data_IF_342922911774
#
_entry.id   IF_342922911774
#
_cell.length_a   1.000
_cell.length_b   1.000
_cell.length_c   1.000
_cell.angle_alpha   90.00
_cell.angle_beta   90.00
_cell.angle_gamma   90.00
#
_symmetry.space_group_name_H-M   'P 1'
#
loop_
_entity.id
_entity.type
_entity.pdbx_description
1 polymer ?
#
# COMPACT_ATOMS: atom_id res chain seq x y z
N UNK A 1 -56.66 -61.83 8.76
CA UNK A 1 -56.82 -59.79 8.59
C UNK A 1 -56.04 -59.35 8.28
N UNK A 2 -55.39 -59.05 6.73
CA UNK A 2 -54.69 -57.57 6.39
C UNK A 2 -54.38 -56.82 7.24
N UNK A 3 -53.04 -56.24 7.21
CA UNK A 3 -52.31 -55.05 6.50
C UNK A 3 -50.81 -54.62 6.81
N UNK A 4 -50.53 -54.25 5.33
CA UNK A 4 -49.57 -53.78 5.00
C UNK A 4 -48.83 -52.99 6.15
N UNK A 5 -47.50 -52.56 5.51
CA UNK A 5 -46.10 -52.15 5.32
C UNK A 5 -45.02 -51.36 6.51
N UNK A 6 -43.82 -51.26 6.19
CA UNK A 6 -43.18 -50.49 5.13
C UNK A 6 -41.87 -51.06 5.56
N UNK A 7 -41.04 -51.17 4.29
CA UNK A 7 -39.64 -50.65 3.73
C UNK A 7 -39.05 -49.65 4.56
N UNK A 8 -38.02 -49.66 5.65
CA UNK A 8 -37.19 -48.68 6.18
C UNK A 8 -36.04 -49.40 6.29
N UNK A 9 -35.02 -49.37 4.70
CA UNK A 9 -33.56 -48.81 4.25
C UNK A 9 -32.64 -48.34 5.56
N UNK A 10 -32.24 -48.84 6.46
CA UNK A 10 -31.11 -48.13 7.06
C UNK A 10 -29.83 -48.24 6.82
N UNK A 11 -29.91 -47.76 5.69
CA UNK A 11 -28.46 -47.14 5.28
C UNK A 11 -27.55 -46.87 6.07
N UNK A 12 -26.44 -47.88 7.30
CA UNK A 12 -25.80 -46.75 8.21
C UNK A 12 -24.75 -46.06 6.98
N UNK A 13 -25.35 -44.89 6.99
CA UNK A 13 -24.02 -43.74 6.31
C UNK A 13 -23.30 -43.89 7.32
N UNK A 14 -21.94 -44.59 6.84
CA UNK A 14 -20.50 -44.08 7.08
C UNK A 14 -20.93 -42.48 7.11
N UNK A 15 -20.86 -41.80 8.45
CA UNK A 15 -20.34 -40.08 8.30
C UNK A 15 -18.86 -40.25 7.80
N UNK A 16 -18.42 -39.93 6.90
CA UNK A 16 -17.27 -39.44 6.65
C UNK A 16 -16.52 -38.75 7.47
N UNK A 17 -15.84 -39.13 8.34
CA UNK A 17 -14.79 -37.92 8.56
C UNK A 17 -14.67 -37.04 8.05
N UNK A 18 -15.17 -36.22 7.91
CA UNK A 18 -14.12 -34.95 6.95
C UNK A 18 -13.52 -34.38 8.56
N UNK A 19 -11.72 -34.86 8.29
CA UNK A 19 -10.97 -33.85 9.00
C UNK A 19 -11.07 -33.06 7.66
N UNK A 20 -12.08 -31.51 8.74
CA UNK A 20 -11.82 -30.14 8.22
C UNK A 20 -10.34 -30.40 9.48
N UNK A 21 -9.28 -30.49 8.78
CA UNK A 21 -8.14 -29.63 8.62
C UNK A 21 -9.00 -28.38 8.57
N UNK A 22 -9.41 -27.82 9.48
CA UNK A 22 -9.50 -26.31 9.36
C UNK A 22 -7.91 -25.57 8.72
N UNK A 23 -8.13 -25.59 7.13
CA UNK A 23 -6.85 -24.91 7.13
C UNK A 23 -6.66 -23.45 7.77
N UNK A 24 -5.56 -23.61 8.48
CA UNK A 24 -5.41 -21.86 9.63
C UNK A 24 -4.58 -21.28 8.69
N UNK A 25 -5.80 -20.14 8.53
CA UNK A 25 -4.97 -19.19 8.05
C UNK A 25 -4.23 -18.19 9.50
N UNK A 26 -2.94 -18.19 9.25
CA UNK A 26 -1.84 -18.07 10.69
C UNK A 26 -1.74 -16.43 10.05
N UNK A 27 -2.31 -15.73 11.40
CA UNK A 27 -2.22 -14.27 11.46
C UNK A 27 -1.39 -14.38 12.21
N UNK A 28 0.02 -12.94 11.82
CA UNK A 28 0.82 -12.45 13.03
C UNK A 28 0.84 -11.01 13.13
N UNK A 29 0.86 -10.19 14.27
CA UNK A 29 1.42 -9.04 14.28
C UNK A 29 2.31 -9.16 15.07
N UNK A 30 3.31 -7.64 15.02
CA UNK A 30 4.21 -7.04 16.02
C UNK A 30 4.32 -5.84 15.59
N UNK A 31 4.67 -4.89 16.26
CA UNK A 31 5.10 -3.38 16.62
C UNK A 31 6.39 -3.38 16.83
N UNK A 32 7.12 -2.85 15.71
CA UNK A 32 8.27 -2.52 15.45
C UNK A 32 8.73 -1.33 16.16
N UNK A 33 8.48 -0.17 16.01
CA UNK A 33 8.70 1.10 16.93
C UNK A 33 6.92 2.01 17.23
N UNK A 34 7.06 2.89 17.20
CA UNK A 34 6.12 4.20 17.37
C UNK A 34 5.08 4.16 16.64
N UNK A 35 6.02 4.18 15.21
CA UNK A 35 5.09 4.75 13.92
C UNK A 35 5.01 2.87 13.42
N UNK A 36 5.75 2.50 13.57
CA UNK A 36 5.68 0.95 12.36
C UNK A 36 5.13 -0.48 12.93
N UNK A 37 4.89 -0.87 12.14
CA UNK A 37 4.15 -2.34 12.68
C UNK A 37 4.35 -3.46 11.12
N UNK A 38 4.67 -4.65 11.72
CA UNK A 38 4.39 -5.56 10.63
C UNK A 38 3.35 -6.39 11.20
N UNK A 39 2.67 -6.89 9.81
CA UNK A 39 1.76 -8.35 9.89
C UNK A 39 1.95 -9.54 8.94
N UNK A 40 1.91 -10.34 9.35
CA UNK A 40 2.07 -11.70 8.58
C UNK A 40 0.64 -12.19 8.51
N UNK A 41 0.58 -13.09 7.33
CA UNK A 41 -0.33 -13.18 5.99
C UNK A 41 -0.48 -14.36 5.95
N UNK A 42 -0.52 -15.92 6.09
CA UNK A 42 0.10 -16.74 5.47
C UNK A 42 -1.53 -17.66 5.24
N UNK A 43 -1.58 -17.22 4.09
CA UNK A 43 -2.60 -18.58 3.09
C UNK A 43 -1.84 -20.01 2.13
N UNK A 44 -1.79 -21.06 2.49
CA UNK A 44 -1.78 -22.18 1.63
C UNK A 44 -0.16 -22.12 0.96
N UNK A 45 0.03 -21.27 -0.08
CA UNK A 45 0.74 -21.51 -0.98
C UNK A 45 1.33 -19.69 -0.93
N UNK A 46 1.04 -18.42 -0.15
CA UNK A 46 0.82 -17.27 -0.52
C UNK A 46 1.22 -16.79 1.19
N UNK A 47 2.62 -16.23 1.29
CA UNK A 47 2.28 -15.53 2.30
C UNK A 47 3.00 -14.14 2.20
N UNK A 48 1.96 -12.97 2.79
CA UNK A 48 1.72 -11.88 2.30
C UNK A 48 2.36 -11.47 3.93
N UNK A 49 3.77 -10.38 4.02
CA UNK A 49 3.87 -9.83 4.43
C UNK A 49 3.76 -8.06 4.10
N UNK A 50 3.15 -7.50 5.48
CA UNK A 50 2.78 -6.10 5.54
C UNK A 50 3.68 -5.13 6.81
N UNK A 51 4.49 -4.65 5.78
CA UNK A 51 4.94 -3.56 6.99
C UNK A 51 4.34 -1.86 6.32
N UNK A 52 3.79 -1.38 7.71
CA UNK A 52 2.62 -0.30 8.19
C UNK A 52 3.44 0.49 8.59
N UNK A 53 3.91 1.95 8.28
CA UNK A 53 4.31 3.06 9.07
C UNK A 53 3.15 4.30 9.21
N UNK A 54 2.75 4.70 10.06
CA UNK A 54 1.88 6.32 10.39
C UNK A 54 2.96 7.30 10.06
N UNK A 55 2.71 7.93 8.89
CA UNK A 55 3.44 9.19 8.38
C UNK A 55 2.67 10.21 9.31
N UNK A 56 1.72 9.86 9.29
CA UNK A 56 0.99 11.63 9.98
C UNK A 56 1.30 11.69 11.83
N UNK A 57 2.31 10.74 11.97
CA UNK A 57 2.89 10.88 13.49
C UNK A 57 4.18 11.84 13.14
N UNK A 58 4.95 11.79 12.09
CA UNK A 58 6.22 12.26 11.74
C UNK A 58 6.28 13.64 10.84
N UNK A 59 5.26 13.55 10.23
CA UNK A 59 5.23 14.50 9.11
C UNK A 59 3.45 15.04 9.14
N UNK A 60 4.11 16.42 8.13
CA UNK A 60 2.60 17.64 7.96
C UNK A 60 1.93 17.28 6.68
N UNK A 61 1.08 17.05 6.53
CA UNK A 61 0.16 17.35 5.40
C UNK A 61 -0.93 18.02 5.76
N UNK A 62 -0.93 18.66 4.26
CA UNK A 62 -1.69 19.80 4.51
C UNK A 62 -2.72 19.23 3.61
N UNK A 63 -4.45 20.27 4.40
CA UNK A 63 -5.50 19.24 3.76
C UNK A 63 -6.07 20.66 3.25
N UNK A 64 -7.29 20.52 2.41
CA UNK A 64 -7.54 21.59 1.78
C UNK A 64 -9.29 21.12 1.82
N UNK A 65 -10.41 21.60 2.45
CA UNK A 65 -11.26 20.70 2.90
C UNK A 65 -12.29 21.33 1.36
N UNK A 66 -13.02 20.75 0.32
CA UNK A 66 -14.01 21.39 -0.34
C UNK A 66 -15.37 20.80 0.58
N UNK A 67 -16.50 21.62 0.39
CA UNK A 67 -17.71 21.22 0.77
C UNK A 67 -18.04 20.53 -0.39
N UNK A 68 -18.39 20.54 -1.88
CA UNK A 68 -18.66 19.66 -2.62
C UNK A 68 -18.26 19.25 -3.92
N UNK A 69 -17.59 18.70 -4.29
CA UNK A 69 -16.66 17.89 -5.54
C UNK A 69 -17.73 18.15 -6.61
N UNK A 70 -17.64 19.24 -7.05
CA UNK A 70 -18.86 19.35 -8.17
C UNK A 70 -18.36 18.62 -9.79
N UNK A 71 -17.32 17.96 -10.01
CA UNK A 71 -16.91 17.22 -10.41
C UNK A 71 -17.39 15.66 -10.45
N UNK A 72 -18.18 15.36 -9.47
CA UNK A 72 -18.62 14.37 -8.55
C UNK A 72 -20.83 14.26 -9.48
N UNK A 73 -21.10 15.40 -9.49
CA UNK A 73 -22.71 15.64 -10.07
C UNK A 73 -21.79 15.42 -11.73
N UNK A 74 -21.14 14.87 -12.27
CA UNK A 74 -20.79 14.95 -13.57
C UNK A 74 -20.02 14.02 -14.23
N UNK A 75 -19.12 13.37 -13.57
CA UNK A 75 -18.07 12.42 -13.82
C UNK A 75 -18.44 11.09 -12.71
N UNK A 76 -18.50 10.26 -13.09
CA UNK A 76 -18.72 8.94 -13.19
C UNK A 76 -17.41 8.50 -12.46
N UNK A 77 -16.24 8.81 -12.31
CA UNK A 77 -15.11 8.50 -11.53
C UNK A 77 -15.18 9.85 -10.52
N UNK A 78 -15.91 9.40 -9.42
CA UNK A 78 -15.92 10.20 -7.61
C UNK A 78 -14.44 10.55 -7.93
N UNK A 79 -14.41 11.92 -7.09
CA UNK A 79 -13.27 12.57 -6.58
C UNK A 79 -13.17 12.66 -4.77
N UNK A 80 -12.26 12.99 -4.22
CA UNK A 80 -12.33 13.22 -3.21
C UNK A 80 -12.89 14.34 -2.58
N UNK A 81 -13.74 14.45 -1.54
CA UNK A 81 -14.43 15.78 -0.80
C UNK A 81 -13.35 16.76 -0.25
N UNK A 82 -12.03 16.47 -0.93
CA UNK A 82 -10.87 17.65 -0.61
C UNK A 82 -9.73 16.79 -1.43
N UNK A 83 -8.90 18.40 -1.29
CA UNK A 83 -7.42 17.69 -1.56
C UNK A 83 -6.82 18.29 -0.66
N UNK A 84 -5.17 17.47 -0.99
CA UNK A 84 -4.29 17.50 0.08
C UNK A 84 -2.93 17.16 -0.49
N UNK A 85 -1.98 17.74 0.10
CA UNK A 85 -0.35 18.07 -0.34
C UNK A 85 0.17 17.41 1.04
N UNK A 86 1.18 16.47 0.57
CA UNK A 86 2.39 15.58 1.49
C UNK A 86 3.62 16.31 1.32
N UNK A 87 4.28 16.45 2.78
CA UNK A 87 5.43 16.62 2.31
C UNK A 87 6.16 16.20 1.16
N UNK A 88 6.97 16.64 0.59
CA UNK A 88 7.90 16.10 -0.43
C UNK A 88 8.86 14.83 0.07
N UNK A 89 9.74 15.42 1.72
CA UNK A 89 10.40 14.48 2.70
C UNK A 89 10.35 13.31 2.54
N UNK A 90 8.63 12.89 3.07
CA UNK A 90 8.42 11.14 2.84
C UNK A 90 8.50 10.44 2.03
N UNK A 91 8.78 11.30 0.80
CA UNK A 91 9.35 10.49 -0.90
C UNK A 91 10.84 10.07 -0.19
N UNK A 92 11.54 11.43 0.29
CA UNK A 92 13.06 11.34 0.66
C UNK A 92 13.58 10.45 1.87
N UNK A 93 12.71 10.64 2.44
CA UNK A 93 13.49 9.80 3.97
C UNK A 93 12.70 8.33 4.16
N UNK A 94 11.58 8.37 3.83
CA UNK A 94 10.36 7.08 3.49
C UNK A 94 10.46 5.99 2.58
N UNK A 95 10.22 6.40 1.29
CA UNK A 95 10.89 5.83 0.02
C UNK A 95 11.69 5.67 -0.94
N UNK A 96 12.27 6.57 -0.50
CA UNK A 96 13.40 6.52 -1.47
C UNK A 96 14.83 5.35 -1.01
N UNK A 97 14.97 5.48 0.32
CA UNK A 97 15.52 3.97 0.83
C UNK A 97 14.75 3.13 0.21
N UNK A 98 14.47 2.86 0.32
CA UNK A 98 13.20 1.39 -0.21
C UNK A 98 14.16 1.04 -1.67
N UNK A 99 14.56 1.91 -2.30
CA UNK A 99 14.95 1.85 -3.67
C UNK A 99 16.50 0.59 -3.62
N UNK A 100 16.98 1.41 -2.66
CA UNK A 100 18.28 0.94 -2.17
C UNK A 100 18.98 -0.56 -1.55
N UNK A 101 17.45 -0.61 -0.55
CA UNK A 101 17.66 -1.67 0.48
C UNK A 101 16.57 -2.93 -1.10
N UNK A 102 16.48 -2.73 -2.00
CA UNK A 102 15.37 -3.87 -2.95
C UNK A 102 16.45 -4.05 -3.69
N UNK A 103 17.38 -2.86 -4.36
CA UNK A 103 18.89 -3.14 -5.49
C UNK A 103 19.88 -4.15 -4.15
N UNK A 104 19.65 -3.79 -2.94
CA UNK A 104 21.03 -4.86 -2.18
C UNK A 104 20.81 -5.94 -2.74
N UNK A 105 19.32 -6.48 -2.00
CA UNK A 105 18.57 -7.73 -2.27
C UNK A 105 18.49 -8.38 -3.32
N UNK A 106 17.63 -7.58 -4.04
CA UNK A 106 17.14 -8.20 -5.17
C UNK A 106 17.81 -8.25 -6.33
N UNK A 107 19.03 -7.04 -6.81
CA UNK A 107 20.02 -6.75 -7.51
C UNK A 107 19.86 -5.63 -8.60
N UNK A 108 20.70 -5.23 -8.34
CA UNK A 108 21.03 -3.71 -9.39
C UNK A 108 19.92 -3.33 -10.69
N UNK A 109 19.89 -4.53 -11.20
CA UNK A 109 19.38 -4.75 -12.81
C UNK A 109 17.25 -4.51 -12.68
N UNK A 110 17.11 -4.61 -11.34
CA UNK A 110 15.87 -4.37 -11.10
C UNK A 110 14.96 -3.16 -10.50
N UNK A 111 14.15 -3.10 -10.57
CA UNK A 111 13.05 -1.33 -10.38
C UNK A 111 12.11 -1.91 -10.11
N UNK A 112 11.35 -0.28 -9.34
CA UNK A 112 9.83 -0.94 -8.66
C UNK A 112 9.62 0.27 -10.16
N UNK A 113 8.16 -0.53 -10.54
CA UNK A 113 7.47 0.45 -11.49
C UNK A 113 6.44 1.21 -10.83
N UNK A 114 6.72 2.60 -11.56
CA UNK A 114 6.09 3.73 -10.82
C UNK A 114 4.47 3.49 -11.70
N UNK A 115 3.64 3.10 -10.81
CA UNK A 115 2.35 3.44 -11.42
C UNK A 115 1.37 4.53 -11.37
N UNK A 116 1.94 5.37 -10.13
CA UNK A 116 0.83 6.66 -9.72
C UNK A 116 1.68 7.71 -8.71
N UNK A 117 1.43 8.91 -9.27
CA UNK A 117 1.91 9.67 -8.54
C UNK A 117 1.62 11.10 -9.03
N UNK A 118 1.04 12.00 -8.44
CA UNK A 118 0.51 13.40 -8.81
C UNK A 118 2.05 14.25 -7.77
N UNK A 119 2.60 14.76 -8.53
CA UNK A 119 3.78 15.99 -8.33
C UNK A 119 2.98 17.53 -8.17
N UNK A 120 2.99 18.54 -7.27
CA UNK A 120 2.64 19.49 -7.40
C UNK A 120 3.94 20.56 -7.28
N UNK A 121 4.06 21.08 -8.84
CA UNK A 121 5.64 21.60 -9.46
C UNK A 121 5.00 22.91 -9.39
N UNK A 122 5.76 24.45 -8.72
CA UNK A 122 5.42 25.50 -8.81
C UNK A 122 6.44 26.32 -7.54
N UNK A 123 5.94 27.76 -7.33
CA UNK A 123 7.32 28.53 -6.87
C UNK A 123 6.11 28.52 -5.69
N UNK A 124 4.76 28.10 -5.20
CA UNK A 124 4.26 28.06 -4.12
C UNK A 124 2.54 27.59 -3.92
N UNK A 125 2.19 27.27 -3.03
CA UNK A 125 1.24 26.71 -2.31
C UNK A 125 0.02 27.46 -3.36
N UNK A 126 -0.36 28.53 -3.71
CA UNK A 126 -1.34 29.22 -4.62
C UNK A 126 -0.62 29.20 -5.67
N UNK A 127 0.06 29.03 -6.25
CA UNK A 127 0.86 28.82 -7.87
C UNK A 127 1.54 27.73 -8.08
N UNK A 128 0.99 27.06 -7.93
CA UNK A 128 1.31 25.24 -8.90
C UNK A 128 0.47 25.25 -9.65
N UNK A 129 1.39 23.75 -10.54
CA UNK A 129 0.64 23.03 -11.96
C UNK A 129 1.00 21.51 -11.24
N UNK A 130 -0.32 20.72 -11.78
CA UNK A 130 0.30 19.59 -11.04
C UNK A 130 0.69 18.47 -12.29
N UNK A 131 1.42 17.43 -11.63
CA UNK A 131 2.10 16.97 -13.27
C UNK A 131 1.65 15.20 -12.68
N UNK A 132 1.34 14.57 -13.58
CA UNK A 132 1.20 13.52 -12.92
C UNK A 132 2.49 12.28 -13.82
N UNK A 133 2.35 10.83 -13.57
CA UNK A 133 3.08 9.69 -13.88
C UNK A 133 3.37 9.85 -15.21
N UNK A 134 1.80 9.74 -16.35
CA UNK A 134 2.06 10.30 -17.68
C UNK A 134 2.97 11.48 -17.89
N UNK A 135 2.35 12.17 -17.06
CA UNK A 135 3.68 13.59 -17.69
C UNK A 135 4.81 13.70 -17.41
N UNK A 136 5.58 12.85 -16.47
CA UNK A 136 6.69 12.36 -16.19
C UNK A 136 7.28 11.91 -17.41
N UNK A 137 6.56 10.90 -17.90
CA UNK A 137 6.90 10.06 -19.02
C UNK A 137 6.87 10.84 -20.27
N UNK A 138 6.16 11.76 -20.62
CA UNK A 138 6.36 12.66 -21.51
C UNK A 138 7.58 13.81 -21.59
N UNK A 139 8.19 13.83 -20.50
CA UNK A 139 9.40 14.39 -20.17
C UNK A 139 10.67 13.48 -20.14
N UNK A 140 10.73 12.33 -20.66
CA UNK A 140 11.38 11.72 -20.61
C UNK A 140 11.88 10.76 -19.41
N UNK A 141 11.04 10.92 -18.31
CA UNK A 141 11.46 9.90 -16.58
C UNK A 141 11.11 9.00 -17.47
N UNK A 142 11.86 7.96 -16.88
CA UNK A 142 11.60 6.48 -16.69
C UNK A 142 10.96 6.23 -15.94
N UNK A 143 9.04 5.20 -16.16
CA UNK A 143 8.18 5.03 -15.34
C UNK A 143 8.42 4.40 -13.68
N UNK A 144 9.73 4.37 -13.12
CA UNK A 144 10.41 3.50 -12.17
C UNK A 144 10.64 4.55 -10.51
N UNK A 145 10.96 4.12 -9.80
CA UNK A 145 10.36 4.59 -8.50
C UNK A 145 11.86 5.32 -8.55
N UNK A 146 13.12 4.97 -9.21
CA UNK A 146 14.65 5.35 -9.41
C UNK A 146 14.39 6.74 -10.05
N UNK A 147 13.58 6.32 -11.33
CA UNK A 147 13.30 7.62 -12.26
C UNK A 147 12.29 8.67 -11.31
N UNK A 148 11.78 8.73 -10.67
CA UNK A 148 11.61 9.56 -9.57
C UNK A 148 12.38 10.38 -8.83
N UNK A 149 13.27 9.35 -8.27
CA UNK A 149 14.14 9.99 -7.29
C UNK A 149 14.75 10.88 -8.00
N UNK A 150 15.21 10.03 -9.30
CA UNK A 150 16.14 11.84 -10.09
C UNK A 150 15.85 12.94 -10.26
N UNK A 151 13.53 12.79 -11.43
CA UNK A 151 13.60 13.96 -11.56
C UNK A 151 12.93 14.74 -10.08
N UNK A 152 12.87 14.15 -9.08
CA UNK A 152 12.58 14.73 -8.20
C UNK A 152 14.32 15.83 -7.47
N UNK A 153 15.46 15.11 -7.18
CA UNK A 153 16.72 15.54 -7.12
C UNK A 153 17.00 17.18 -8.32
N UNK A 154 16.89 16.80 -9.28
CA UNK A 154 17.13 17.60 -10.76
C UNK A 154 16.15 19.11 -10.18
N UNK A 155 14.94 18.86 -9.77
CA UNK A 155 14.03 19.80 -9.55
C UNK A 155 13.53 20.69 -8.46
N UNK A 156 14.35 19.70 -7.42
CA UNK A 156 13.65 19.64 -5.99
C UNK A 156 13.21 21.06 -5.44
N UNK A 157 14.46 22.05 -5.98
CA UNK A 157 13.63 23.93 -5.68
C UNK A 157 11.62 24.20 -6.18
N UNK A 158 12.07 23.59 -7.05
CA UNK A 158 10.71 23.65 -8.04
C UNK A 158 9.28 22.36 -7.75
N UNK A 159 9.93 21.77 -6.52
CA UNK A 159 8.62 20.54 -6.09
C UNK A 159 8.41 20.71 -4.78
N UNK A 160 6.98 21.10 -4.64
CA UNK A 160 6.28 21.71 -3.38
C UNK A 160 5.85 20.32 -2.34
N UNK A 161 5.87 19.62 -3.13
CA UNK A 161 4.87 18.58 -2.68
C UNK A 161 4.62 17.16 -3.81
N UNK A 162 3.42 16.34 -3.10
CA UNK A 162 2.75 15.10 -3.47
C UNK A 162 1.16 15.17 -3.32
N UNK A 163 0.55 15.30 -4.48
CA UNK A 163 -1.03 14.65 -4.34
C UNK A 163 -1.60 14.36 -4.14
N UNK A 164 -2.99 14.00 -3.36
CA UNK A 164 -3.69 13.16 -3.82
C UNK A 164 -3.70 12.28 -5.30
N UNK A 165 -3.22 11.03 -5.65
CA UNK A 165 -3.62 11.28 -6.95
C UNK A 165 -4.83 10.05 -7.54
N UNK A 166 -5.14 9.22 -6.64
CA UNK A 166 -6.43 8.44 -6.64
C UNK A 166 -7.81 8.22 -6.02
N UNK A 167 -8.28 8.21 -6.38
CA UNK A 167 -9.44 7.81 -4.81
C UNK A 167 -10.11 6.47 -5.66
N UNK A 168 -10.40 5.72 -4.45
CA UNK A 168 -11.31 4.45 -4.55
C UNK A 168 -12.40 4.52 -3.50
N UNK A 169 -13.43 4.84 -4.25
CA UNK A 169 -14.58 4.85 -3.51
C UNK A 169 -14.88 3.66 -2.82
N UNK A 170 -14.78 2.68 -3.29
CA UNK A 170 -15.37 1.41 -2.43
C UNK A 170 -14.81 1.27 -1.10
N UNK A 171 -13.22 1.47 -1.08
CA UNK A 171 -12.95 1.42 0.06
C UNK A 171 -12.38 2.51 0.96
N UNK A 172 -12.67 3.83 -0.07
CA UNK A 172 -13.16 5.47 0.73
C UNK A 172 -11.21 5.58 0.89
N UNK A 173 -10.32 5.20 0.34
CA UNK A 173 -9.26 5.65 0.16
C UNK A 173 -8.63 6.07 -0.82
N UNK A 174 -7.40 6.71 -0.63
CA UNK A 174 -6.92 8.20 -1.74
C UNK A 174 -5.51 7.52 -0.94
N UNK A 175 -5.33 7.18 -2.60
CA UNK A 175 -3.90 6.94 -2.97
C UNK A 175 -2.59 8.57 -3.46
N UNK A 176 -1.69 8.49 -2.65
CA UNK A 176 -0.67 9.58 -3.21
C UNK A 176 0.05 8.61 -4.22
N UNK A 177 0.38 7.77 -3.77
CA UNK A 177 2.18 7.16 -4.21
C UNK A 177 1.58 5.27 -4.26
N UNK A 178 1.66 4.98 -5.49
CA UNK A 178 2.00 3.40 -5.84
C UNK A 178 2.69 3.05 -6.64
N UNK A 179 3.72 2.21 -6.31
CA UNK A 179 4.78 1.62 -7.12
C UNK A 179 4.73 -0.18 -6.85
N UNK A 180 5.23 -0.56 -7.90
CA UNK A 180 5.17 -2.18 -7.57
C UNK A 180 6.07 -2.86 -8.58
N UNK A 181 6.62 -3.99 -8.44
CA UNK A 181 7.43 -5.01 -9.19
C UNK A 181 6.60 -6.72 -8.49
N UNK A 182 6.15 -7.11 -9.93
CA UNK A 182 5.97 -8.53 -9.90
C UNK A 182 7.10 -9.30 -10.26
N UNK A 183 7.22 -10.50 -10.20
CA UNK A 183 8.35 -11.78 -10.27
C UNK A 183 9.70 -11.04 -10.13
N UNK A 184 9.77 -10.47 -8.62
CA UNK A 184 10.64 -10.48 -8.02
C UNK A 184 12.03 -11.36 -8.10
N UNK A 185 11.51 -12.45 -7.99
CA UNK A 185 12.70 -13.81 -7.76
C UNK A 185 11.51 -15.31 -7.40
N UNK A 186 12.50 -15.88 -7.48
CA UNK A 186 11.70 -17.16 -7.37
C UNK A 186 10.53 -17.70 -6.03
N UNK A 187 11.07 -16.90 -5.13
CA UNK A 187 10.44 -16.82 -3.94
C UNK A 187 9.38 -15.69 -3.45
N UNK A 188 10.18 -14.53 -4.24
CA UNK A 188 8.75 -13.25 -4.15
C UNK A 188 8.27 -13.11 -5.47
N UNK A 189 6.80 -13.08 -5.21
CA UNK A 189 5.97 -12.67 -5.81
C UNK A 189 5.94 -11.25 -6.66
N UNK A 190 5.62 -10.47 -5.39
CA UNK A 190 5.44 -9.27 -5.59
C UNK A 190 6.33 -8.31 -4.34
N UNK A 191 6.40 -7.11 -4.79
CA UNK A 191 6.68 -6.02 -3.54
C UNK A 191 6.19 -4.76 -3.86
N UNK A 192 4.87 -4.87 -3.28
CA UNK A 192 4.37 -3.16 -3.26
C UNK A 192 4.16 -2.20 -2.80
N UNK A 193 4.70 -1.04 -3.05
CA UNK A 193 4.86 0.29 -1.96
C UNK A 193 3.84 0.92 -2.50
N UNK A 194 3.11 1.39 -1.48
CA UNK A 194 1.87 2.37 -1.50
C UNK A 194 1.58 3.47 -0.32
N UNK A 195 1.24 4.71 -1.20
CA UNK A 195 0.65 6.07 0.52
C UNK A 195 -0.51 5.79 0.16
N UNK A 196 -0.87 5.49 1.01
CA UNK A 196 -2.76 6.20 0.90
C UNK A 196 -3.18 6.35 2.49
N UNK A 197 -4.18 7.21 2.34
CA UNK A 197 -4.89 7.24 3.53
C UNK A 197 -6.64 6.93 3.62
N UNK A 198 -6.70 6.56 4.59
CA UNK A 198 -8.71 6.00 4.46
C UNK A 198 -8.91 7.31 4.84
N UNK A 199 -10.16 7.56 4.17
CA UNK A 199 -10.91 9.00 4.45
C UNK A 199 -12.05 8.48 5.75
N UNK A 200 -12.53 7.15 5.84
CA UNK A 200 -13.36 6.67 7.07
C UNK A 200 -12.73 6.52 8.32
N UNK A 201 -11.13 7.09 8.42
CA UNK A 201 -10.59 7.08 9.91
C UNK A 201 -10.18 8.04 10.09
N UNK A 202 -10.34 9.43 9.63
CA UNK A 202 -10.44 10.74 10.11
C UNK A 202 -10.20 11.34 11.27
N UNK A 203 -12.10 10.85 12.27
CA UNK A 203 -12.12 10.67 13.14
C UNK A 203 -11.47 10.04 13.96
N UNK A 204 -10.85 8.56 14.13
CA UNK A 204 -9.54 8.41 14.71
C UNK A 204 -8.38 9.35 14.59
N UNK A 205 -8.26 9.36 13.80
CA UNK A 205 -6.83 10.39 14.13
C UNK A 205 -7.06 11.56 14.53
N UNK A 206 -8.01 12.28 14.26
CA UNK A 206 -8.20 13.45 15.27
C UNK A 206 -8.04 13.15 16.94
N UNK A 207 -8.44 12.24 16.88
CA UNK A 207 -8.75 11.98 18.27
C UNK A 207 -7.49 11.19 19.12
N UNK A 208 -6.92 10.53 18.93
CA UNK A 208 -6.00 9.95 18.72
C UNK A 208 -4.28 10.62 18.86
N UNK A 209 -3.97 11.45 17.38
CA UNK A 209 -3.06 11.73 16.61
C UNK A 209 -3.19 13.67 16.93
N UNK A 210 -4.08 14.12 17.25
CA UNK A 210 -4.57 15.10 17.15
C UNK A 210 -4.35 15.94 15.13
N UNK A 211 -4.34 15.13 14.98
CA UNK A 211 -4.00 15.21 12.84
C UNK A 211 -5.35 14.72 12.57
N UNK A 212 -5.82 16.09 11.43
CA UNK A 212 -7.06 15.78 10.54
C UNK A 212 -6.90 14.33 9.52
N UNK A 213 -5.77 13.70 9.22
CA UNK A 213 -5.44 12.90 8.36
C UNK A 213 -4.65 12.21 8.54
N UNK A 214 -4.92 10.47 8.34
CA UNK A 214 -3.93 9.43 8.43
C UNK A 214 -3.67 9.29 7.53
N UNK A 215 -2.16 9.81 6.70
CA UNK A 215 -1.40 9.17 6.00
C UNK A 215 -0.26 8.32 6.67
N UNK A 216 -0.42 6.76 5.23
CA UNK A 216 0.27 5.94 6.22
C UNK A 216 1.10 4.92 4.68
N UNK A 217 2.33 5.15 4.82
CA UNK A 217 2.90 4.19 3.86
C UNK A 217 2.74 2.23 4.22
N UNK A 218 2.65 2.13 3.12
CA UNK A 218 2.56 0.14 3.57
C UNK A 218 3.55 -0.43 1.95
N UNK A 219 4.42 -1.02 3.27
CA UNK A 219 5.36 -2.06 2.09
C UNK A 219 4.59 -3.74 2.04
N UNK A 220 3.88 -3.72 0.71
CA UNK A 220 3.75 -5.33 0.79
C UNK A 220 4.34 -6.42 -0.19
N UNK A 221 4.88 -7.39 0.75
CA UNK A 221 5.40 -8.37 0.16
C UNK A 221 4.65 -9.60 -0.05
N UNK A 222 4.78 -10.49 -1.15
CA UNK A 222 4.00 -11.46 -1.08
C UNK A 222 5.14 -12.47 -1.76
N UNK A 223 4.61 -13.67 -0.99
CA UNK A 223 5.94 -14.44 -1.32
C UNK A 223 5.32 -15.72 -1.38
N UNK A 224 6.10 -17.19 -1.88
CA UNK A 224 5.39 -18.27 -2.29
C UNK A 224 5.24 -18.55 -0.47
N UNK A 225 6.16 -18.91 0.25
CA UNK A 225 6.50 -19.36 1.67
C UNK A 225 6.95 -18.46 2.71
N UNK A 226 6.19 -18.85 3.79
CA UNK A 226 6.93 -17.74 4.99
C UNK A 226 7.98 -17.95 5.32
N UNK A 227 8.95 -16.63 5.48
CA UNK A 227 10.00 -16.81 6.62
C UNK A 227 11.16 -17.30 5.31
N UNK A 228 10.95 -16.30 3.99
CA UNK A 228 11.83 -16.93 3.40
C UNK A 228 13.13 -16.25 3.50
N UNK A 229 14.40 -16.45 3.10
CA UNK A 229 15.79 -15.96 3.22
C UNK A 229 15.87 -14.42 2.57
N UNK A 230 15.16 -14.01 1.30
CA UNK A 230 14.85 -12.96 0.75
C UNK A 230 14.29 -11.93 1.68
N UNK A 231 12.90 -12.35 1.78
CA UNK A 231 11.88 -11.73 2.90
C UNK A 231 12.64 -10.91 4.04
N UNK A 232 13.98 -12.24 5.25
CA UNK A 232 14.16 -11.70 5.92
C UNK A 232 15.20 -10.77 5.52
N UNK A 233 16.14 -10.69 4.23
CA UNK A 233 17.49 -9.96 4.52
C UNK A 233 16.60 -8.93 4.07
N UNK A 234 15.67 -8.56 2.90
CA UNK A 234 15.03 -7.53 2.64
C UNK A 234 14.52 -7.11 4.03
N UNK A 235 13.61 -7.14 4.96
CA UNK A 235 13.32 -6.91 6.17
C UNK A 235 14.80 -5.98 6.97
N UNK A 236 15.82 -6.79 6.90
CA UNK A 236 16.50 -6.48 7.74
C UNK A 236 17.23 -5.30 6.96
N UNK A 237 17.55 -4.50 6.08
CA UNK A 237 17.58 -3.32 5.04
C UNK A 237 16.91 -2.64 4.98
N UNK A 238 15.56 -3.21 5.42
CA UNK A 238 14.78 -1.96 5.91
C UNK A 238 14.68 -1.30 7.44
N UNK A 239 15.60 -2.43 8.28
CA UNK A 239 16.03 -1.93 9.40
C UNK A 239 15.09 -3.02 10.38
N UNK A 240 14.12 -3.89 9.98
CA UNK A 240 13.19 -4.60 10.73
C UNK A 240 13.77 -5.97 11.29
N UNK A 241 14.60 -5.82 12.23
CA UNK A 241 14.89 -6.94 12.98
C UNK A 241 13.90 -8.10 13.35
N UNK A 242 13.71 -9.07 12.31
CA UNK A 242 12.70 -10.18 12.68
C UNK A 242 13.25 -11.25 12.92
N UNK A 243 14.46 -11.66 13.35
CA UNK A 243 14.97 -13.04 13.20
C UNK A 243 15.48 -12.92 15.14
#
# INVERSE_FOLDING_TARGET
>A
ITDYSLVAFMGKRKLKSKGSEEKSTEQFRAVIDNSTTLSMYNEKRRSICIVRKNLAKDYDIEVDASEAPVLNKISENPQPFESSMANLNILEEEVFPLIDAFKIVFGEEKELNLHSIKLAVGGSKKDYVSIREKDLIRYDVKPTLTGLKNFIKENDESILGFLDSEYVSEEGNVIYLRCEKRDVSDDIYSIKIKILASMQQRGYFLQQEHKYYGLQLFIIIESRKPNNNKLLEFLKELGIDWE
#
